data_IF_863829195388
#
_entry.id   IF_863829195388
#
_cell.length_a   1.000
_cell.length_b   1.000
_cell.length_c   1.000
_cell.angle_alpha   90.00
_cell.angle_beta   90.00
_cell.angle_gamma   90.00
#
_symmetry.space_group_name_H-M   'P 1'
#
loop_
_entity.id
_entity.type
_entity.pdbx_description
1 polymer ?
#
# COMPACT_ATOMS: atom_id res chain seq x y z
N UNK A 1 -18.66 -1.21 -10.71
CA UNK A 1 -19.18 -2.38 -9.35
C UNK A 1 -20.68 -3.60 -10.56
N UNK A 2 -21.36 -2.51 -10.96
CA UNK A 2 -23.19 -3.06 -11.11
C UNK A 2 -22.81 -3.39 -12.71
N UNK A 3 -21.83 -3.85 -13.22
CA UNK A 3 -22.12 -3.84 -14.31
C UNK A 3 -21.87 -5.07 -15.24
N UNK A 4 -20.43 -6.04 -14.61
CA UNK A 4 -20.87 -7.43 -14.93
C UNK A 4 -22.02 -8.42 -14.67
N UNK A 5 -21.98 -9.15 -15.44
CA UNK A 5 -23.59 -9.73 -15.81
C UNK A 5 -23.65 -10.88 -14.51
N UNK A 6 -22.87 -11.02 -13.89
CA UNK A 6 -22.96 -11.91 -13.23
C UNK A 6 -22.92 -11.28 -11.62
N UNK A 7 -22.60 -9.99 -11.44
CA UNK A 7 -23.26 -8.98 -10.24
C UNK A 7 -24.55 -8.81 -9.60
N UNK A 8 -25.20 -9.86 -8.71
CA UNK A 8 -26.33 -9.67 -8.33
C UNK A 8 -26.83 -8.62 -7.77
N UNK A 9 -25.88 -7.82 -6.72
CA UNK A 9 -25.66 -6.72 -5.74
C UNK A 9 -24.52 -6.38 -5.71
N UNK A 10 -24.38 -5.23 -5.26
CA UNK A 10 -23.40 -4.34 -4.93
C UNK A 10 -23.48 -4.18 -3.77
N UNK A 11 -22.55 -4.10 -2.30
CA UNK A 11 -22.40 -3.40 -1.34
C UNK A 11 -21.73 -1.84 -0.91
N UNK A 12 -22.73 -1.40 -0.49
CA UNK A 12 -21.74 0.17 -0.05
C UNK A 12 -22.18 0.34 1.23
N UNK A 13 -20.92 0.78 1.78
CA UNK A 13 -20.90 1.61 3.22
C UNK A 13 -21.06 2.92 3.50
N UNK A 14 -22.63 2.96 3.46
CA UNK A 14 -22.81 4.23 3.27
C UNK A 14 -23.40 4.65 4.95
N UNK A 15 -22.64 5.96 4.93
CA UNK A 15 -22.86 6.36 6.61
C UNK A 15 -23.98 7.86 6.78
N UNK A 16 -23.77 8.40 5.24
CA UNK A 16 -24.78 9.67 5.69
C UNK A 16 -25.61 9.45 4.28
N UNK A 17 -26.78 10.08 4.30
CA UNK A 17 -27.99 10.36 3.36
C UNK A 17 -27.75 10.36 2.15
N UNK A 18 -26.61 11.60 2.12
CA UNK A 18 -25.56 11.99 1.12
C UNK A 18 -25.34 10.66 -0.03
N UNK A 19 -24.55 9.31 0.88
CA UNK A 19 -23.97 8.41 0.16
C UNK A 19 -25.53 7.67 -0.31
N UNK A 20 -26.60 7.89 0.15
CA UNK A 20 -27.45 6.46 -0.26
C UNK A 20 -28.05 7.37 -1.46
N UNK A 21 -28.19 8.67 -1.14
CA UNK A 21 -28.57 9.52 -2.61
C UNK A 21 -27.85 9.33 -4.01
N UNK A 22 -26.62 9.70 -3.99
CA UNK A 22 -25.86 9.68 -5.11
C UNK A 22 -25.34 7.72 -5.41
N UNK A 23 -25.57 6.83 -4.72
CA UNK A 23 -25.91 5.52 -4.73
C UNK A 23 -27.24 5.32 -5.43
N UNK A 24 -28.61 5.94 -4.98
CA UNK A 24 -29.79 5.70 -5.76
C UNK A 24 -29.52 6.56 -6.79
N UNK A 25 -29.09 7.49 -7.40
CA UNK A 25 -28.84 8.25 -8.73
C UNK A 25 -28.01 7.32 -9.90
N UNK A 26 -26.85 6.81 -9.14
CA UNK A 26 -26.35 5.80 -10.00
C UNK A 26 -26.94 4.68 -10.14
N UNK A 27 -27.88 4.03 -9.70
CA UNK A 27 -28.14 2.79 -9.48
C UNK A 27 -29.48 2.76 -10.37
N UNK A 28 -30.35 3.85 -10.41
CA UNK A 28 -31.55 4.34 -11.25
C UNK A 28 -31.65 4.69 -11.96
N UNK A 29 -31.94 4.62 -13.01
CA UNK A 29 -31.65 3.48 -13.72
C UNK A 29 -30.30 3.14 -13.59
N UNK A 30 -29.42 1.76 -13.53
CA UNK A 30 -28.11 1.46 -13.71
C UNK A 30 -28.05 1.11 -15.48
N UNK A 31 -26.53 2.28 -15.64
CA UNK A 31 -26.25 2.31 -17.43
C UNK A 31 -24.99 1.78 -16.88
N UNK A 32 -24.85 0.11 -17.47
CA UNK A 32 -23.74 -1.14 -17.64
C UNK A 32 -22.88 0.33 -18.66
N UNK A 33 -21.16 -0.15 -18.13
CA UNK A 33 -20.15 0.35 -18.70
C UNK A 33 -19.97 -0.19 -19.98
N UNK A 34 -19.66 0.23 -21.33
CA UNK A 34 -19.59 -0.16 -22.40
C UNK A 34 -18.21 -0.84 -22.39
N UNK A 35 -17.78 -0.94 -23.60
CA UNK A 35 -16.64 -1.89 -23.85
C UNK A 35 -15.58 -1.49 -23.84
N UNK A 36 -15.63 0.54 -24.18
CA UNK A 36 -14.45 0.92 -24.36
C UNK A 36 -13.87 1.27 -22.94
N UNK A 37 -15.30 1.72 -22.07
CA UNK A 37 -15.21 1.70 -20.69
C UNK A 37 -14.15 0.75 -19.62
N UNK A 38 -14.79 -0.62 -20.00
CA UNK A 38 -13.99 -1.73 -19.56
C UNK A 38 -12.52 -1.61 -19.88
N UNK A 39 -11.98 -1.65 -21.51
CA UNK A 39 -10.82 -1.18 -21.77
C UNK A 39 -10.74 -0.18 -20.90
N UNK A 40 -10.54 1.19 -21.18
CA UNK A 40 -10.16 2.26 -20.17
C UNK A 40 -10.07 1.70 -18.70
N UNK A 41 -10.17 1.20 -17.61
CA UNK A 41 -10.47 0.49 -16.45
C UNK A 41 -9.45 -0.33 -16.49
N UNK A 42 -8.92 -1.44 -17.22
CA UNK A 42 -8.52 -2.68 -16.88
C UNK A 42 -6.46 -1.81 -17.65
N UNK A 43 -6.84 -0.76 -18.76
CA UNK A 43 -5.74 -0.61 -18.79
C UNK A 43 -5.16 0.76 -17.76
N UNK A 44 -6.18 1.29 -17.03
CA UNK A 44 -5.89 2.05 -15.49
C UNK A 44 -5.05 1.13 -14.49
N UNK A 45 -6.19 -0.07 -14.60
CA UNK A 45 -5.77 -0.68 -13.10
C UNK A 45 -4.47 -1.50 -13.36
N UNK A 46 -4.07 -1.82 -15.00
CA UNK A 46 -2.50 -2.13 -14.94
C UNK A 46 -1.60 -1.39 -14.72
N UNK A 47 -1.98 0.26 -14.84
CA UNK A 47 -0.74 1.24 -14.75
C UNK A 47 -0.76 1.19 -13.56
N UNK A 48 -1.56 1.15 -12.05
CA UNK A 48 -2.02 0.95 -10.70
C UNK A 48 -0.87 0.17 -10.26
N UNK A 49 -0.96 -1.69 -10.88
CA UNK A 49 -0.36 -2.45 -10.18
C UNK A 49 0.85 -2.33 -10.55
N UNK A 50 1.48 -1.55 -11.68
CA UNK A 50 3.31 -1.24 -12.61
C UNK A 50 3.51 -0.19 -11.27
N UNK A 51 2.77 0.66 -10.33
CA UNK A 51 3.22 1.66 -9.68
C UNK A 51 4.00 1.07 -8.37
N UNK A 52 5.29 1.42 -8.21
CA UNK A 52 5.91 0.87 -7.11
C UNK A 52 5.89 1.37 -5.44
N UNK A 53 4.36 1.33 -5.14
CA UNK A 53 3.94 1.49 -3.91
C UNK A 53 3.77 0.05 -3.71
N UNK A 54 3.68 -0.41 -2.35
CA UNK A 54 3.17 -1.52 -2.15
C UNK A 54 1.49 -1.45 -1.59
N UNK A 55 0.91 -2.69 -2.11
CA UNK A 55 -0.88 -2.38 -1.95
C UNK A 55 -1.68 -2.56 -0.57
N UNK A 56 -0.79 -2.09 0.14
CA UNK A 56 -1.02 -1.40 1.93
C UNK A 56 -2.12 -0.81 1.96
N UNK A 57 -3.71 -1.40 2.27
CA UNK A 57 -4.65 0.01 2.78
C UNK A 57 -5.06 -0.25 4.04
N UNK A 58 -3.73 -0.56 4.95
CA UNK A 58 -4.43 -0.33 6.02
C UNK A 58 -5.10 -0.70 6.98
N UNK A 59 -5.66 -2.03 6.58
CA UNK A 59 -6.92 -2.65 7.07
C UNK A 59 -6.25 -3.33 8.79
N UNK A 60 -5.00 -3.86 8.82
CA UNK A 60 -4.31 -4.29 9.99
C UNK A 60 -4.90 -5.81 10.27
N UNK A 61 -5.43 -6.62 9.43
CA UNK A 61 -5.57 -7.68 9.78
C UNK A 61 -4.74 -8.80 9.93
N UNK A 62 -2.91 -8.06 9.55
CA UNK A 62 -1.90 -8.30 9.58
C UNK A 62 -1.52 -8.17 11.20
N UNK A 63 -2.20 -7.81 12.01
CA UNK A 63 -2.04 -7.59 13.41
C UNK A 63 -2.80 -7.86 14.36
N UNK A 64 -2.50 -8.40 15.59
CA UNK A 64 -0.89 -8.30 15.82
C UNK A 64 0.35 -9.10 15.74
N UNK A 65 1.31 -8.07 15.43
CA UNK A 65 2.53 -9.24 14.95
C UNK A 65 3.06 -10.21 16.07
N UNK A 66 3.33 -11.14 16.05
CA UNK A 66 4.28 -12.06 17.51
C UNK A 66 5.23 -11.27 17.84
N UNK A 67 5.81 -10.63 16.82
CA UNK A 67 7.61 -10.08 17.04
C UNK A 67 7.52 -8.70 17.26
N UNK A 68 6.27 -8.07 17.84
CA UNK A 68 5.87 -7.01 17.85
C UNK A 68 5.90 -5.32 16.78
N UNK A 69 6.19 -6.29 15.41
CA UNK A 69 6.42 -5.08 14.38
C UNK A 69 5.32 -4.09 14.21
N UNK A 70 5.10 -3.36 13.85
CA UNK A 70 3.95 -2.54 13.39
C UNK A 70 4.23 -2.46 11.59
N UNK A 71 3.72 -3.65 11.16
CA UNK A 71 3.87 -3.78 9.77
C UNK A 71 3.38 -2.78 8.95
N UNK A 72 1.74 -2.51 9.42
CA UNK A 72 1.20 -1.47 8.55
C UNK A 72 1.73 -0.09 8.33
N UNK A 73 2.70 0.24 9.45
CA UNK A 73 3.11 1.67 9.73
C UNK A 73 4.99 1.34 9.06
N UNK A 74 5.12 -0.13 8.95
CA UNK A 74 6.32 -0.12 7.83
C UNK A 74 6.10 0.14 6.47
N UNK A 75 5.01 -0.57 6.28
CA UNK A 75 4.41 -0.71 4.74
C UNK A 75 3.79 1.01 4.05
N UNK A 76 3.09 1.64 4.80
CA UNK A 76 2.41 2.76 4.57
C UNK A 76 3.75 3.96 4.78
N UNK A 77 4.85 3.99 5.80
CA UNK A 77 5.89 4.83 5.64
C UNK A 77 6.83 4.53 4.27
N UNK A 78 7.27 3.49 3.77
CA UNK A 78 7.84 3.01 2.83
C UNK A 78 6.80 3.95 1.33
N UNK A 79 5.14 3.48 1.19
CA UNK A 79 4.52 4.24 0.33
C UNK A 79 4.27 5.64 0.09
N UNK A 80 4.15 6.44 1.70
CA UNK A 80 4.67 7.64 1.76
C UNK A 80 5.72 8.24 0.92
N UNK A 81 7.29 7.57 0.99
CA UNK A 81 8.58 8.17 0.48
C UNK A 81 8.53 7.75 -0.83
N UNK A 82 7.88 6.86 -1.37
CA UNK A 82 7.72 6.34 -2.91
C UNK A 82 7.04 7.95 -3.38
N UNK A 83 5.93 8.05 -3.00
CA UNK A 83 5.26 9.36 -3.60
C UNK A 83 5.84 10.61 -3.31
N UNK A 84 6.42 10.98 -2.32
CA UNK A 84 7.01 12.09 -1.85
C UNK A 84 8.69 11.96 -2.54
N UNK A 85 9.08 10.76 -3.62
CA UNK A 85 10.43 10.86 -4.23
C UNK A 85 11.16 10.82 -3.51
N UNK A 86 11.05 10.16 -2.14
CA UNK A 86 11.93 10.10 -1.18
C UNK A 86 12.74 8.28 -0.97
N UNK A 87 12.68 7.78 -2.04
CA UNK A 87 12.96 6.51 -2.24
C UNK A 87 14.54 6.63 -3.40
N UNK A 88 15.53 7.12 -2.98
CA UNK A 88 16.78 7.18 -3.80
C UNK A 88 16.93 5.70 -4.53
N UNK A 89 17.73 5.85 -5.60
CA UNK A 89 18.11 4.77 -6.34
C UNK A 89 19.66 4.28 -6.38
N UNK A 90 20.16 5.63 -6.34
CA UNK A 90 21.44 5.13 -6.32
C UNK A 90 22.09 6.63 -5.33
N UNK A 91 23.49 6.58 -4.92
CA UNK A 91 24.16 7.81 -4.24
C UNK A 91 24.45 8.82 -5.84
N UNK A 92 24.35 8.59 -6.66
CA UNK A 92 24.52 9.46 -7.62
C UNK A 92 22.99 10.31 -8.07
N UNK A 93 22.24 10.20 -7.44
CA UNK A 93 20.80 10.84 -7.79
C UNK A 93 21.09 12.10 -7.14
N UNK A 94 20.08 13.25 -7.45
CA UNK A 94 20.52 14.63 -7.68
C UNK A 94 20.06 14.93 -5.95
N UNK A 95 19.03 14.39 -5.46
CA UNK A 95 17.89 14.53 -3.87
C UNK A 95 18.56 13.32 -2.98
N UNK A 96 19.64 12.90 -3.63
CA UNK A 96 19.85 11.31 -2.80
C UNK A 96 20.09 12.18 -1.10
N UNK A 97 20.75 12.93 -0.53
CA UNK A 97 20.87 13.43 0.67
C UNK A 97 19.93 13.81 1.35
N UNK A 98 19.51 14.41 0.83
CA UNK A 98 17.82 15.05 1.30
C UNK A 98 16.59 14.06 1.20
N UNK A 99 16.81 13.00 0.30
CA UNK A 99 15.49 11.85 -0.05
C UNK A 99 16.14 10.61 1.46
N UNK A 100 17.40 10.35 1.38
CA UNK A 100 18.33 9.56 2.10
C UNK A 100 17.73 10.14 3.75
N UNK A 101 17.87 10.97 3.90
CA UNK A 101 17.41 11.82 5.43
C UNK A 101 16.16 12.12 5.57
N UNK A 102 15.20 12.15 4.58
CA UNK A 102 13.61 12.43 4.81
C UNK A 102 12.89 10.75 5.29
N UNK A 103 13.63 9.88 4.35
CA UNK A 103 13.21 8.42 4.80
C UNK A 103 13.73 8.08 6.03
N UNK A 104 14.89 7.97 6.46
CA UNK A 104 15.48 7.65 7.45
C UNK A 104 15.12 8.38 8.70
N UNK A 105 14.93 10.03 9.19
CA UNK A 105 14.17 10.38 9.78
C UNK A 105 12.75 10.45 10.00
N UNK A 106 12.28 9.74 8.88
CA UNK A 106 10.63 9.79 8.80
C UNK A 106 10.12 8.53 9.04
N UNK A 107 11.09 7.49 9.19
CA UNK A 107 11.03 5.99 9.43
C UNK A 107 10.93 5.72 10.88
N UNK A 108 12.17 6.41 11.59
CA UNK A 108 12.48 6.46 12.91
C UNK A 108 11.33 7.36 13.71
N UNK A 109 10.43 8.17 13.20
CA UNK A 109 9.56 8.89 13.73
C UNK A 109 8.06 8.00 13.49
N UNK A 110 7.81 7.40 12.38
CA UNK A 110 6.80 6.92 12.09
C UNK A 110 7.06 5.48 12.72
N UNK A 111 7.49 4.90 13.28
CA UNK A 111 7.95 3.11 13.47
C UNK A 111 9.15 3.31 14.49
N UNK A 112 8.72 3.37 15.64
CA UNK A 112 9.26 3.32 16.96
C UNK A 112 10.45 1.80 16.62
N UNK A 113 11.33 2.23 17.37
CA UNK A 113 12.91 1.32 17.02
C UNK A 113 12.31 -0.41 17.59
N UNK A 114 12.09 -0.62 18.42
CA UNK A 114 11.17 -2.01 18.64
C UNK A 114 10.21 -2.87 17.83
N UNK A 115 9.64 -1.68 16.73
CA UNK A 115 8.60 -2.15 16.23
C UNK A 115 9.18 -1.91 14.85
N UNK A 116 10.32 -1.87 14.42
CA UNK A 116 10.23 -1.68 12.74
C UNK A 116 10.49 -3.05 12.10
N UNK A 117 11.46 -3.25 10.82
CA UNK A 117 11.36 -4.69 10.07
C UNK A 117 12.31 -5.30 10.39
N UNK A 118 13.38 -5.05 11.31
CA UNK A 118 14.97 -5.51 11.25
C UNK A 118 14.28 -6.88 12.57
N UNK A 119 13.14 -6.91 13.46
CA UNK A 119 12.37 -8.10 13.83
C UNK A 119 11.81 -9.23 13.06
N UNK A 120 11.88 -8.95 11.89
CA UNK A 120 10.81 -9.62 11.16
C UNK A 120 11.70 -11.26 11.28
N UNK A 121 11.53 -12.15 11.57
CA UNK A 121 12.00 -13.66 11.50
C UNK A 121 11.25 -14.47 10.49
N UNK A 122 9.92 -14.03 9.77
CA UNK A 122 10.11 -14.74 8.73
C UNK A 122 8.85 -15.71 8.87
N UNK A 123 8.15 -15.35 9.68
CA UNK A 123 7.10 -16.74 10.47
C UNK A 123 5.73 -17.02 9.47
N UNK A 124 5.62 -16.00 8.12
CA UNK A 124 4.38 -15.90 7.33
C UNK A 124 3.38 -15.58 8.52
N UNK A 125 3.16 -15.73 9.03
CA UNK A 125 1.74 -15.73 10.10
C UNK A 125 0.65 -14.95 9.52
N UNK A 126 1.45 -13.26 9.52
CA UNK A 126 0.63 -12.54 8.94
C UNK A 126 0.34 -12.34 7.41
N UNK A 127 0.94 -13.30 6.31
CA UNK A 127 0.16 -13.40 4.95
C UNK A 127 -1.12 -14.04 4.72
N UNK A 128 -1.46 -15.20 5.48
CA UNK A 128 -2.82 -15.39 5.87
C UNK A 128 -3.93 -14.73 5.62
N UNK A 129 -3.61 -13.31 6.71
CA UNK A 129 -4.22 -12.60 6.82
C UNK A 129 -4.91 -11.04 5.61
N UNK A 130 -3.95 -11.50 5.13
CA UNK A 130 -3.71 -10.51 4.00
C UNK A 130 -4.95 -9.97 3.07
N UNK A 131 -5.54 -9.27 3.19
CA UNK A 131 -6.72 -8.99 1.63
C UNK A 131 -6.32 -8.52 0.55
N UNK A 132 -4.92 -8.10 0.63
CA UNK A 132 -3.90 -7.74 -0.87
C UNK A 132 -2.88 -8.75 -1.07
N UNK A 133 -3.09 -9.76 -0.28
CA UNK A 133 -2.00 -11.04 -0.75
C UNK A 133 -0.43 -10.53 -1.07
N UNK A 134 -0.09 -9.46 0.19
CA UNK A 134 1.24 -9.04 0.28
C UNK A 134 1.85 -9.94 0.48
N UNK A 135 2.58 -10.25 0.48
CA UNK A 135 4.39 -11.19 0.64
C UNK A 135 4.67 -10.22 1.72
N UNK A 136 4.34 -10.07 2.97
CA UNK A 136 4.55 -9.29 4.08
C UNK A 136 5.75 -9.06 4.46
N UNK A 137 6.61 -10.40 4.97
CA UNK A 137 8.25 -11.12 5.18
C UNK A 137 8.74 -10.24 4.33
N UNK A 138 8.65 -10.52 2.95
CA UNK A 138 9.35 -10.71 1.79
C UNK A 138 9.57 -8.65 1.80
N UNK A 139 8.48 -8.01 1.62
CA UNK A 139 8.33 -6.79 2.15
C UNK A 139 9.10 -6.35 2.71
N UNK A 140 8.85 -6.93 4.24
CA UNK A 140 9.67 -6.14 5.26
C UNK A 140 11.61 -6.05 5.33
N UNK A 141 11.47 -7.56 4.95
CA UNK A 141 13.05 -7.88 4.86
C UNK A 141 13.48 -6.82 3.57
N UNK A 142 12.73 -6.43 2.50
CA UNK A 142 13.18 -5.56 1.44
C UNK A 142 13.83 -4.17 1.85
N UNK A 143 12.72 -3.63 2.54
CA UNK A 143 12.61 -2.55 3.56
C UNK A 143 13.78 -2.61 4.40
N UNK A 144 14.36 -3.31 5.41
CA UNK A 144 15.16 -3.20 6.22
C UNK A 144 16.35 -3.26 5.76
N UNK A 145 16.64 -4.27 4.50
CA UNK A 145 17.71 -4.12 3.36
C UNK A 145 17.88 -2.60 3.06
N UNK A 146 16.54 -2.10 2.40
CA UNK A 146 16.77 -0.28 2.17
C UNK A 146 17.17 0.46 2.90
N UNK A 147 16.67 0.10 4.30
CA UNK A 147 17.01 0.81 5.38
C UNK A 147 18.40 1.42 5.66
N UNK A 148 18.74 -0.07 6.06
CA UNK A 148 20.40 -0.49 6.28
C UNK A 148 21.24 -0.06 5.03
N UNK A 149 21.23 -0.17 3.59
CA UNK A 149 21.64 0.63 2.55
C UNK A 149 22.09 2.27 2.73
N UNK A 150 20.88 2.87 3.28
CA UNK A 150 20.80 3.82 3.24
C UNK A 150 21.60 4.68 4.27
N UNK A 151 21.47 3.63 5.73
CA UNK A 151 22.41 3.85 6.60
C UNK A 151 24.02 3.73 6.41
N UNK A 152 23.94 3.06 5.46
CA UNK A 152 25.66 2.42 5.40
C UNK A 152 26.41 3.11 4.20
N UNK A 153 25.11 4.25 3.41
CA UNK A 153 25.80 4.91 2.19
C UNK A 153 26.12 3.75 1.10
N UNK A 154 25.88 2.62 0.55
CA UNK A 154 25.84 1.56 -0.18
C UNK A 154 24.65 1.24 -1.01
N UNK A 155 24.29 2.24 -1.56
CA UNK A 155 23.25 2.43 -2.56
C UNK A 155 23.98 2.36 -3.92
#
# INVERSE_FOLDING_TARGET
>A
AGSPELVLTALSGMTYMEHLQDNIRTYSPLIPLTDEDKDFLEETAQLMIKYPTIPCNDCKYCMPCPYAIDIPAVLLHYNKCVNEGNVPKSRTDENYREARRAFLVGYDRSVPKLRQADHCVGCDQCNEHCPQAIDIPKELRRIDQFVEQLKQETL
#
